data_IF_625152949858
#
_entry.id   IF_625152949858
#
_cell.length_a   1.000
_cell.length_b   1.000
_cell.length_c   1.000
_cell.angle_alpha   90.00
_cell.angle_beta   90.00
_cell.angle_gamma   90.00
#
_symmetry.space_group_name_H-M   'P 1'
#
loop_
_entity.id
_entity.type
_entity.pdbx_description
1 polymer ?
#
# COMPACT_ATOMS: atom_id res chain seq x y z
N UNK A 1 13.44 -4.40 14.77
CA UNK A 1 12.52 -5.69 14.14
C UNK A 1 13.13 -5.89 12.58
N UNK A 2 13.38 -6.99 12.35
CA UNK A 2 14.15 -7.78 11.33
C UNK A 2 12.91 -7.64 10.44
N UNK A 3 13.78 -7.10 8.97
CA UNK A 3 12.91 -7.43 7.53
C UNK A 3 12.02 -8.91 7.68
N UNK A 4 12.87 -9.35 8.25
CA UNK A 4 12.47 -10.99 8.04
C UNK A 4 11.26 -11.29 9.03
N UNK A 5 10.76 -10.18 10.47
CA UNK A 5 9.57 -10.48 11.18
C UNK A 5 8.60 -9.29 10.41
N UNK A 6 9.24 -8.37 9.84
CA UNK A 6 7.97 -7.40 9.25
C UNK A 6 7.29 -8.22 8.18
N UNK A 7 7.93 -8.74 6.89
CA UNK A 7 7.26 -10.05 5.98
C UNK A 7 6.58 -11.10 6.76
N UNK A 8 7.28 -11.66 7.46
CA UNK A 8 6.52 -12.81 8.86
C UNK A 8 5.33 -12.56 8.86
N UNK A 9 5.22 -10.74 9.77
CA UNK A 9 3.75 -10.64 10.09
C UNK A 9 2.81 -9.73 8.95
N UNK A 10 3.29 -9.25 8.35
CA UNK A 10 2.54 -8.86 7.28
C UNK A 10 2.91 -9.36 5.80
N UNK A 11 2.52 -9.88 5.54
CA UNK A 11 3.00 -11.12 4.26
C UNK A 11 2.32 -9.64 3.06
N UNK A 12 2.83 -9.64 1.70
CA UNK A 12 2.29 -9.44 0.97
C UNK A 12 1.16 -9.71 0.62
N UNK A 13 0.45 -8.72 -0.54
CA UNK A 13 -0.96 -9.24 -0.88
C UNK A 13 -1.44 -8.03 -2.06
N UNK A 14 -2.48 -9.30 -2.84
CA UNK A 14 -2.79 -8.21 -3.63
C UNK A 14 -4.32 -7.56 -3.62
N UNK A 15 -4.43 -6.64 -4.15
CA UNK A 15 -5.56 -5.46 -4.45
C UNK A 15 -6.09 -5.60 -5.73
N UNK A 16 -7.49 -5.70 -6.44
CA UNK A 16 -7.43 -5.42 -7.36
C UNK A 16 -8.42 -4.44 -7.30
N UNK A 17 -8.34 -3.72 -8.69
CA UNK A 17 -8.58 -2.23 -8.96
C UNK A 17 -9.38 -2.37 -10.41
N UNK A 18 -10.18 -2.34 -10.34
CA UNK A 18 -11.18 -1.96 -11.78
C UNK A 18 -11.31 -0.45 -12.03
N UNK A 19 -10.45 -0.22 -13.12
CA UNK A 19 -10.96 1.24 -13.41
C UNK A 19 -11.62 1.37 -15.18
N UNK A 20 -12.38 1.57 -15.03
CA UNK A 20 -13.07 1.64 -16.89
C UNK A 20 -12.83 0.72 -17.70
N UNK A 21 -13.57 -0.45 -16.67
CA UNK A 21 -14.09 -1.59 -16.88
C UNK A 21 -12.73 -2.87 -17.39
N UNK A 22 -11.76 -2.26 -17.13
CA UNK A 22 -10.52 -3.02 -16.95
C UNK A 22 -10.14 -3.35 -15.22
N UNK A 23 -9.63 -4.61 -14.88
CA UNK A 23 -8.68 -4.73 -13.92
C UNK A 23 -7.34 -5.05 -14.19
N UNK A 24 -6.93 -4.22 -12.98
CA UNK A 24 -5.49 -4.11 -12.40
C UNK A 24 -4.90 -4.98 -10.96
N UNK A 25 -4.28 -6.34 -11.20
CA UNK A 25 -3.88 -6.56 -9.96
C UNK A 25 -2.51 -5.64 -9.40
N UNK A 26 -2.99 -4.93 -8.47
CA UNK A 26 -1.51 -4.14 -8.09
C UNK A 26 -1.39 -4.91 -6.89
N UNK A 27 0.07 -5.48 -6.52
CA UNK A 27 1.08 -6.00 -5.35
C UNK A 27 1.21 -5.32 -4.33
N UNK A 28 0.70 -5.26 -3.34
CA UNK A 28 0.77 -4.51 -2.29
C UNK A 28 1.89 -5.34 -1.27
N UNK A 29 3.08 -4.51 -1.06
CA UNK A 29 4.36 -4.72 -0.16
C UNK A 29 4.28 -3.81 1.30
N UNK A 30 4.09 -4.63 2.36
CA UNK A 30 4.36 -3.80 3.17
C UNK A 30 5.82 -3.93 4.08
N UNK A 31 5.91 -2.18 4.28
CA UNK A 31 7.47 -2.04 4.81
C UNK A 31 7.45 -0.92 6.22
N UNK A 32 8.20 -1.73 6.95
CA UNK A 32 8.03 -0.51 8.15
C UNK A 32 9.92 0.75 7.66
N UNK A 33 9.21 1.38 7.57
CA UNK A 33 10.17 2.67 7.19
C UNK A 33 10.81 2.94 9.09
N UNK A 34 11.95 2.85 9.64
CA UNK A 34 12.63 3.26 10.59
C UNK A 34 13.24 4.51 10.51
N UNK A 35 13.02 5.21 9.44
CA UNK A 35 13.71 6.80 10.11
C UNK A 35 12.81 7.39 9.90
N UNK A 36 11.56 7.58 9.47
CA UNK A 36 10.44 7.61 9.80
C UNK A 36 9.36 7.35 10.58
N UNK A 37 9.57 5.96 11.35
CA UNK A 37 8.55 5.20 12.49
C UNK A 37 7.41 5.20 11.91
N UNK A 38 7.08 5.15 10.52
CA UNK A 38 5.60 4.64 10.15
C UNK A 38 5.77 3.32 9.08
N UNK A 39 4.89 2.91 8.99
CA UNK A 39 4.36 1.65 7.87
C UNK A 39 4.12 2.76 6.95
N UNK A 40 4.41 1.79 5.86
CA UNK A 40 4.59 1.86 4.36
C UNK A 40 3.90 0.75 3.85
N UNK A 41 3.82 1.13 2.56
CA UNK A 41 3.46 0.34 1.40
C UNK A 41 3.32 0.54 0.09
N UNK A 42 4.62 -0.73 -0.43
CA UNK A 42 5.17 -0.35 -1.60
C UNK A 42 4.30 -0.80 -2.55
N UNK A 43 3.67 -0.49 -3.74
CA UNK A 43 2.92 -0.97 -4.92
C UNK A 43 3.62 -1.22 -5.73
N UNK A 44 3.15 -2.15 -7.07
CA UNK A 44 3.94 -2.81 -7.60
C UNK A 44 2.68 -3.25 -8.90
N UNK A 45 3.16 -3.24 -9.83
CA UNK A 45 1.85 -3.22 -10.96
C UNK A 45 2.76 -4.33 -11.94
N UNK A 46 2.58 -5.08 -12.64
CA UNK A 46 2.93 -6.00 -13.04
C UNK A 46 4.87 -5.98 -13.02
N UNK A 47 5.26 -5.82 -11.42
CA UNK A 47 6.61 -5.98 -11.23
C UNK A 47 7.01 -4.52 -11.33
N UNK A 48 6.33 -3.28 -11.67
CA UNK A 48 6.93 -2.40 -11.79
C UNK A 48 6.94 -1.25 -10.49
N UNK A 49 7.08 -1.25 -9.79
CA UNK A 49 7.13 -0.37 -8.83
C UNK A 49 6.16 1.05 -9.29
N UNK A 50 5.23 0.97 -8.77
CA UNK A 50 4.39 2.69 -9.17
C UNK A 50 4.15 3.62 -8.48
N UNK A 51 4.52 3.38 -6.96
CA UNK A 51 4.91 4.17 -5.83
C UNK A 51 5.05 3.71 -4.45
N UNK A 52 4.63 4.28 -3.17
CA UNK A 52 4.67 3.61 -1.77
C UNK A 52 3.38 4.65 -1.49
N UNK A 53 2.78 3.93 -0.68
CA UNK A 53 1.86 4.89 0.30
C UNK A 53 1.86 4.75 1.42
N UNK A 54 1.67 5.63 2.37
CA UNK A 54 1.46 5.33 3.75
C UNK A 54 0.31 5.92 4.36
N UNK A 55 0.32 5.77 5.22
CA UNK A 55 -1.15 6.44 6.02
C UNK A 55 -0.63 7.30 7.18
N UNK A 56 -1.46 8.72 6.48
CA UNK A 56 -1.13 9.79 6.91
C UNK A 56 -2.05 10.45 8.20
N UNK A 57 -3.10 9.82 8.37
CA UNK A 57 -4.32 9.74 9.42
C UNK A 57 -4.82 8.31 10.11
N UNK A 58 -5.59 8.33 10.73
CA UNK A 58 -6.87 7.15 11.43
C UNK A 58 -7.46 6.85 10.10
N UNK A 59 -7.69 7.71 9.13
CA UNK A 59 -8.64 7.63 7.92
C UNK A 59 -8.18 8.12 6.51
N UNK A 60 -7.20 8.65 6.32
CA UNK A 60 -6.77 8.77 5.24
C UNK A 60 -5.51 8.35 5.17
N UNK A 61 -5.01 7.64 3.52
CA UNK A 61 -4.38 6.73 2.61
C UNK A 61 -3.52 8.24 1.67
N UNK A 62 -2.59 8.20 1.51
CA UNK A 62 -1.75 9.22 1.05
C UNK A 62 -0.80 8.03 0.12
N UNK A 63 -0.06 8.74 -1.51
CA UNK A 63 0.91 8.51 -1.99
C UNK A 63 2.24 9.52 -1.23
N UNK A 64 3.53 8.68 -0.88
CA UNK A 64 4.22 9.57 -0.94
C UNK A 64 5.06 10.84 -1.59
N UNK A 65 4.64 10.55 -3.05
CA UNK A 65 5.40 11.39 -4.12
C UNK A 65 4.26 12.15 -5.41
N UNK A 66 2.72 11.57 -4.86
CA UNK A 66 2.05 11.51 -6.09
C UNK A 66 0.74 12.05 -5.38
N UNK A 67 0.33 13.38 -5.18
CA UNK A 67 -0.99 13.35 -4.24
C UNK A 67 -1.93 13.73 -5.06
N UNK A 68 -2.16 13.77 -6.70
CA UNK A 68 -2.86 13.16 -7.98
C UNK A 68 -3.75 11.86 -7.71
N UNK A 69 -2.73 10.86 -6.98
CA UNK A 69 -3.18 9.53 -6.97
C UNK A 69 -3.84 9.11 -5.55
N UNK A 70 -4.32 9.83 -4.73
CA UNK A 70 -5.00 9.97 -3.54
C UNK A 70 -6.27 9.57 -3.62
N UNK A 71 -7.01 9.47 -4.42
CA UNK A 71 -8.04 8.36 -5.06
C UNK A 71 -7.67 7.07 -4.80
N UNK A 72 -6.85 6.60 -5.66
CA UNK A 72 -6.24 5.10 -5.78
C UNK A 72 -5.86 4.84 -4.25
N UNK A 73 -5.03 6.20 -4.05
CA UNK A 73 -4.00 5.70 -2.48
C UNK A 73 -5.40 5.13 -1.55
N UNK A 74 -6.66 5.96 -1.57
CA UNK A 74 -7.30 5.55 -0.17
C UNK A 74 -8.36 4.28 -0.88
N UNK A 75 -8.38 3.83 -2.15
CA UNK A 75 -8.94 2.57 -2.42
C UNK A 75 -8.61 1.75 -2.21
N UNK A 76 -6.75 1.52 -2.33
CA UNK A 76 -5.36 0.74 -1.68
C UNK A 76 -5.85 0.14 -0.43
N UNK A 77 -5.90 1.60 0.59
CA UNK A 77 -6.16 2.25 1.54
C UNK A 77 -6.73 1.35 2.86
N UNK A 78 -8.08 1.21 1.72
CA UNK A 78 -9.75 0.61 2.28
C UNK A 78 -9.29 -1.07 2.63
N UNK A 79 -8.40 -1.43 1.69
CA UNK A 79 -8.62 -2.58 1.28
C UNK A 79 -7.37 -3.42 2.73
N UNK A 80 -6.13 -2.40 2.54
CA UNK A 80 -5.03 -2.47 3.87
C UNK A 80 -6.05 -2.49 5.04
N UNK A 81 -6.92 -1.33 5.54
CA UNK A 81 -7.83 -1.61 6.78
C UNK A 81 -8.53 -2.25 6.73
N UNK A 82 -9.13 -3.23 5.86
CA UNK A 82 -10.03 -4.38 5.87
C UNK A 82 -9.42 -5.91 6.39
N UNK A 83 -7.81 -5.79 6.24
CA UNK A 83 -7.35 -6.99 6.40
C UNK A 83 -6.90 -7.05 7.82
N UNK A 84 -7.06 -5.34 8.56
CA UNK A 84 -5.78 -5.63 9.82
C UNK A 84 -7.21 -5.21 10.99
N UNK A 85 -8.33 -5.57 10.28
CA UNK A 85 -9.53 -5.68 11.41
C UNK A 85 -10.34 -7.29 11.28
#
# INVERSE_FOLDING_TARGET
>A
MDILDIINNDPPFVVGVEKSGLYYDLYVVPLWDHKQARQEFIIYNQNHEIGTLYRYDCVEWRWLDEPEFNYLANLIGFEIDARNN
#
